data_IF_551839785362
#
_entry.id   IF_551839785362
#
_cell.length_a   1.000
_cell.length_b   1.000
_cell.length_c   1.000
_cell.angle_alpha   90.00
_cell.angle_beta   90.00
_cell.angle_gamma   90.00
#
_symmetry.space_group_name_H-M   'P 1'
#
loop_
_entity.id
_entity.type
_entity.pdbx_description
1 polymer ?
#
# COMPACT_ATOMS: atom_id res chain seq x y z
N UNK A 1 -21.71 42.56 25.86
CA UNK A 1 -22.21 42.30 24.90
C UNK A 1 -22.55 43.38 23.79
N UNK A 2 -20.98 44.04 22.83
CA UNK A 2 -21.54 45.02 22.01
C UNK A 2 -22.07 44.73 20.53
N UNK A 3 -23.17 44.89 20.03
CA UNK A 3 -24.00 44.46 19.14
C UNK A 3 -23.11 44.87 18.01
N UNK A 4 -22.40 45.03 16.63
CA UNK A 4 -22.02 45.69 15.72
C UNK A 4 -23.08 45.58 14.63
N UNK A 5 -23.77 46.50 14.36
CA UNK A 5 -24.46 46.29 13.07
C UNK A 5 -24.32 46.77 11.88
N UNK A 6 -24.09 46.03 10.33
CA UNK A 6 -23.42 46.55 9.06
C UNK A 6 -22.25 47.34 9.27
N UNK A 7 -21.23 46.08 10.09
CA UNK A 7 -19.61 46.46 9.88
C UNK A 7 -19.25 45.25 9.18
N UNK A 8 -18.59 46.05 8.08
CA UNK A 8 -18.26 45.11 6.98
C UNK A 8 -16.57 44.93 7.32
N UNK A 9 -16.01 45.60 7.88
CA UNK A 9 -14.67 45.48 8.98
C UNK A 9 -14.35 45.21 10.18
N UNK A 10 -13.55 44.27 10.19
CA UNK A 10 -13.50 44.15 11.80
C UNK A 10 -11.64 43.98 12.00
N UNK A 11 -11.31 44.36 13.06
CA UNK A 11 -9.82 44.48 12.92
C UNK A 11 -9.57 44.18 14.88
N UNK A 12 -8.89 42.66 15.07
CA UNK A 12 -8.42 42.34 16.56
C UNK A 12 -7.57 43.24 16.96
N UNK A 13 -7.63 42.23 18.06
CA UNK A 13 -6.39 42.95 19.28
C UNK A 13 -5.33 42.32 19.46
N UNK A 14 -4.24 41.88 20.28
CA UNK A 14 -3.31 41.36 20.50
C UNK A 14 -3.72 40.05 21.39
N UNK A 15 -4.26 39.75 21.77
CA UNK A 15 -4.87 38.42 22.44
C UNK A 15 -5.60 37.77 21.40
N UNK A 16 -5.56 36.44 21.55
CA UNK A 16 -6.69 35.63 20.79
C UNK A 16 -7.55 35.90 21.06
N UNK A 17 -8.51 36.00 19.11
CA UNK A 17 -9.94 36.56 18.93
C UNK A 17 -10.70 35.70 18.15
N UNK A 18 -11.91 35.90 18.32
CA UNK A 18 -12.85 34.79 17.67
C UNK A 18 -13.81 36.21 16.82
N UNK A 19 -13.13 36.15 15.14
CA UNK A 19 -13.87 37.22 14.48
C UNK A 19 -14.80 36.33 13.62
N UNK A 20 -15.97 36.78 13.65
CA UNK A 20 -17.08 36.29 12.71
C UNK A 20 -17.97 37.23 11.41
N UNK A 21 -17.71 37.42 10.40
CA UNK A 21 -18.10 38.12 9.19
C UNK A 21 -19.92 37.75 9.31
N UNK A 22 -20.73 37.82 8.33
CA UNK A 22 -21.71 38.21 8.05
C UNK A 22 -22.14 37.49 6.64
N UNK A 23 -23.52 37.35 6.11
CA UNK A 23 -23.73 37.26 4.47
C UNK A 23 -23.30 38.17 3.46
N UNK A 24 -22.14 39.66 3.96
CA UNK A 24 -21.93 40.40 3.28
C UNK A 24 -20.43 40.30 2.54
N UNK A 25 -19.84 40.59 1.81
CA UNK A 25 -18.52 41.14 2.02
C UNK A 25 -17.40 41.76 2.68
N UNK A 26 -16.72 40.45 3.93
CA UNK A 26 -16.02 41.59 5.22
C UNK A 26 -14.70 41.60 4.99
N UNK A 27 -14.11 42.18 5.40
CA UNK A 27 -12.48 42.39 5.77
C UNK A 27 -12.29 42.31 7.43
N UNK A 28 -11.86 40.67 7.32
CA UNK A 28 -11.29 40.30 8.70
C UNK A 28 -9.99 40.39 9.07
N UNK A 29 -9.29 41.03 9.74
CA UNK A 29 -8.15 41.17 10.14
C UNK A 29 -7.71 40.79 11.88
N UNK A 30 -7.18 39.67 11.99
CA UNK A 30 -6.78 39.11 13.53
C UNK A 30 -5.85 40.01 14.11
N UNK A 31 -5.14 40.94 13.35
CA UNK A 31 -3.71 42.07 13.86
C UNK A 31 -3.05 41.66 14.22
N UNK A 32 -3.07 40.96 15.89
CA UNK A 32 -1.98 39.87 16.09
C UNK A 32 -2.53 39.37 17.41
N UNK A 33 -1.62 38.19 17.85
CA UNK A 33 -2.05 37.39 19.21
C UNK A 33 -2.07 36.09 18.29
N UNK A 34 -1.86 35.00 18.99
CA UNK A 34 -1.80 33.78 18.90
C UNK A 34 -3.21 32.87 18.60
N UNK A 35 -3.32 32.19 17.81
CA UNK A 35 -5.06 31.20 17.91
C UNK A 35 -6.10 32.26 17.60
N UNK A 36 -5.94 32.58 16.78
CA UNK A 36 -7.06 33.37 16.06
C UNK A 36 -8.03 32.66 15.60
N UNK A 37 -9.47 32.99 15.48
CA UNK A 37 -10.21 32.20 14.83
C UNK A 37 -11.46 32.98 14.04
N UNK A 38 -10.49 32.90 12.85
CA UNK A 38 -11.80 33.79 11.91
C UNK A 38 -12.67 33.42 10.73
N UNK A 39 -13.61 33.70 10.82
CA UNK A 39 -14.92 33.12 9.85
C UNK A 39 -15.54 34.24 8.92
N UNK A 40 -15.46 33.85 7.72
CA UNK A 40 -15.71 35.28 6.73
C UNK A 40 -17.35 35.17 6.52
N UNK A 41 -17.71 33.37 6.67
CA UNK A 41 -19.48 33.28 6.53
C UNK A 41 -19.84 33.28 5.09
N UNK A 42 -21.19 34.01 4.78
CA UNK A 42 -21.63 34.28 3.45
C UNK A 42 -21.00 35.97 2.50
N UNK A 43 -20.80 35.47 1.81
CA UNK A 43 -20.01 36.77 0.75
C UNK A 43 -18.57 36.03 0.00
N UNK A 44 -18.26 37.19 -0.95
CA UNK A 44 -16.42 37.42 -0.89
C UNK A 44 -15.69 37.87 -0.18
N UNK A 45 -14.70 37.37 1.21
CA UNK A 45 -14.32 37.76 2.27
C UNK A 45 -12.90 37.89 1.97
N UNK A 46 -12.00 38.51 2.97
CA UNK A 46 -10.60 38.72 2.98
C UNK A 46 -10.47 38.23 4.22
N UNK A 47 -10.07 37.34 4.89
CA UNK A 47 -9.75 36.95 6.31
C UNK A 47 -8.53 37.01 5.96
N UNK A 48 -7.77 38.07 7.25
CA UNK A 48 -5.80 38.47 7.37
C UNK A 48 -5.66 37.73 8.73
N UNK A 49 -5.03 36.63 8.77
CA UNK A 49 -4.66 36.17 9.61
C UNK A 49 -3.28 37.06 10.71
N UNK A 50 -2.81 36.67 11.81
CA UNK A 50 -2.43 37.73 12.52
C UNK A 50 -0.43 38.08 11.91
N UNK A 51 0.11 38.74 12.43
CA UNK A 51 1.80 39.20 12.33
C UNK A 51 2.54 38.30 13.13
N UNK A 52 1.82 37.65 14.24
CA UNK A 52 2.72 37.09 15.09
C UNK A 52 2.29 35.81 15.35
N UNK A 53 1.39 34.95 15.39
CA UNK A 53 0.70 33.67 15.97
C UNK A 53 0.36 33.38 14.76
N UNK A 54 0.00 31.55 14.80
CA UNK A 54 -0.87 30.74 14.04
C UNK A 54 -2.44 31.18 14.37
N UNK A 55 -3.20 30.60 13.14
CA UNK A 55 -4.55 31.53 13.04
C UNK A 55 -5.22 30.01 12.17
N UNK A 56 -6.57 30.56 12.89
CA UNK A 56 -7.63 29.43 12.43
C UNK A 56 -8.45 30.14 11.44
N UNK A 57 -8.81 29.55 9.93
CA UNK A 57 -9.40 30.19 9.19
C UNK A 57 -10.54 29.51 8.87
N UNK A 58 -12.04 29.25 9.32
CA UNK A 58 -13.01 28.08 9.10
C UNK A 58 -13.97 28.62 8.13
N UNK A 59 -14.10 27.71 6.73
CA UNK A 59 -15.70 27.65 5.64
C UNK A 59 -16.75 27.26 6.60
N UNK A 60 -17.65 27.47 5.89
CA UNK A 60 -19.50 27.57 6.41
C UNK A 60 -19.88 29.13 6.70
N UNK A 61 -20.93 28.49 6.66
CA UNK A 61 -22.21 29.92 7.52
C UNK A 61 -22.02 29.94 9.14
N UNK A 62 -21.74 30.78 9.74
CA UNK A 62 -21.73 31.43 11.17
C UNK A 62 -22.89 31.66 11.60
N UNK A 63 -23.63 30.44 12.36
CA UNK A 63 -25.12 31.09 13.37
C UNK A 63 -25.24 31.54 13.98
N UNK A 64 -26.38 32.40 14.45
CA UNK A 64 -26.03 33.54 15.75
C UNK A 64 -25.85 32.90 17.27
N UNK A 65 -25.74 31.42 17.14
CA UNK A 65 -25.52 30.46 18.39
C UNK A 65 -24.03 30.13 18.42
N UNK A 66 -22.99 30.67 17.37
CA UNK A 66 -21.87 30.25 17.12
C UNK A 66 -21.35 29.31 16.39
N UNK A 67 -22.06 28.53 16.33
CA UNK A 67 -22.45 26.99 15.35
C UNK A 67 -22.27 26.95 14.16
N UNK A 68 -21.24 26.65 13.17
CA UNK A 68 -20.84 26.35 11.71
C UNK A 68 -21.88 25.50 11.29
N UNK A 69 -22.35 25.44 10.06
CA UNK A 69 -23.31 24.80 9.30
C UNK A 69 -23.20 24.75 7.68
N UNK A 70 -22.82 23.57 7.18
CA UNK A 70 -22.24 23.92 5.67
C UNK A 70 -23.60 25.08 4.67
N UNK A 71 -22.52 25.49 3.92
CA UNK A 71 -23.42 26.82 3.04
C UNK A 71 -22.11 27.06 1.85
N UNK A 72 -22.69 28.21 0.92
CA UNK A 72 -22.05 28.95 0.50
C UNK A 72 -21.66 29.82 1.06
N UNK A 73 -20.10 29.57 1.10
CA UNK A 73 -19.51 30.81 1.92
C UNK A 73 -19.12 32.05 0.63
N UNK A 74 -19.04 32.49 -0.14
CA UNK A 74 -18.30 33.08 -1.50
C UNK A 74 -17.14 32.54 -1.73
N UNK A 75 -16.18 33.08 -2.36
CA UNK A 75 -15.04 32.94 -3.02
C UNK A 75 -13.88 33.69 -2.13
N UNK A 76 -13.36 33.44 -1.20
CA UNK A 76 -12.97 33.83 -0.36
C UNK A 76 -11.26 34.49 -0.68
N UNK A 77 -10.78 35.34 -0.01
CA UNK A 77 -9.09 35.61 0.09
C UNK A 77 -8.39 35.54 1.40
N UNK A 78 -7.68 34.17 1.68
CA UNK A 78 -6.92 33.81 2.91
C UNK A 78 -6.05 34.41 3.13
N UNK A 79 -5.14 34.62 4.05
CA UNK A 79 -3.65 34.93 4.20
C UNK A 79 -3.30 35.33 5.80
N UNK A 80 -2.47 33.78 5.75
CA UNK A 80 -2.30 33.34 7.51
C UNK A 80 -0.84 34.33 7.13
N UNK A 81 -0.29 35.25 6.66
CA UNK A 81 0.84 36.02 6.93
C UNK A 81 1.92 35.02 7.21
N UNK A 82 2.61 35.73 8.83
CA UNK A 82 3.85 35.04 9.41
C UNK A 82 3.29 33.67 10.58
N UNK A 83 2.10 33.56 10.44
CA UNK A 83 2.20 31.86 11.33
C UNK A 83 2.75 30.82 10.65
N UNK A 84 3.47 29.93 11.03
CA UNK A 84 4.26 28.39 10.93
C UNK A 84 3.37 27.29 10.89
N UNK A 85 2.16 27.70 11.54
CA UNK A 85 1.05 26.88 11.43
C UNK A 85 -0.05 26.94 11.38
N UNK A 86 -0.67 27.91 10.57
CA UNK A 86 -1.81 28.33 10.28
C UNK A 86 -2.84 27.25 9.64
N UNK A 87 -4.28 27.58 10.39
CA UNK A 87 -5.30 25.99 9.91
C UNK A 87 -6.15 26.69 8.54
N UNK A 88 -6.47 26.14 7.41
CA UNK A 88 -7.53 26.30 6.77
C UNK A 88 -9.10 24.93 7.34
N UNK A 89 -9.65 25.13 7.90
CA UNK A 89 -10.98 24.42 8.08
C UNK A 89 -12.52 24.38 7.62
N UNK A 90 -12.18 23.16 6.84
CA UNK A 90 -13.77 22.75 5.82
C UNK A 90 -14.17 22.00 6.70
N UNK A 91 -14.07 21.50 7.71
CA UNK A 91 -15.21 20.63 8.49
C UNK A 91 -16.19 21.06 8.40
N UNK A 92 -16.74 22.04 8.54
CA UNK A 92 -18.46 22.12 8.43
C UNK A 92 -19.66 22.05 6.94
N UNK A 93 -18.58 21.50 6.17
CA UNK A 93 -18.79 20.80 4.78
C UNK A 93 -19.20 19.87 4.53
N UNK A 94 -20.80 19.57 4.62
CA UNK A 94 -21.50 18.41 4.09
C UNK A 94 -21.26 17.29 3.00
N UNK A 95 -21.70 16.54 2.89
CA UNK A 95 -21.00 15.20 2.28
C UNK A 95 -20.68 14.91 0.81
N UNK A 96 -21.94 15.94 0.48
CA UNK A 96 -22.03 16.49 -1.10
C UNK A 96 -20.77 17.11 -1.29
N UNK A 97 -19.99 18.03 -0.91
CA UNK A 97 -19.18 19.46 -1.27
C UNK A 97 -18.09 18.49 -0.95
N UNK A 98 -17.20 19.21 -1.99
CA UNK A 98 -15.56 18.16 -2.09
C UNK A 98 -15.18 19.73 -1.54
N UNK A 99 -13.65 19.54 -1.52
CA UNK A 99 -12.75 20.66 -2.01
C UNK A 99 -11.37 19.70 -2.65
N UNK A 100 -10.76 20.96 -3.55
CA UNK A 100 -9.62 20.20 -4.13
C UNK A 100 -8.55 21.50 -3.97
N UNK A 101 -7.14 20.85 -3.20
CA UNK A 101 -6.16 21.85 -3.19
C UNK A 101 -4.95 21.34 -3.12
N UNK A 102 -3.93 22.10 -4.22
CA UNK A 102 -2.68 21.55 -4.59
C UNK A 102 -1.90 22.85 -3.64
N UNK A 103 -1.68 23.16 -2.46
CA UNK A 103 -0.70 24.22 -1.74
C UNK A 103 0.65 24.18 -2.54
N UNK A 104 1.27 23.05 -2.75
CA UNK A 104 2.27 23.52 -3.79
C UNK A 104 2.28 24.53 -5.26
N UNK A 105 1.27 24.63 -6.06
CA UNK A 105 0.66 25.41 -7.19
C UNK A 105 0.48 26.88 -7.05
N UNK A 106 1.30 27.54 -6.84
CA UNK A 106 0.99 28.93 -6.62
C UNK A 106 0.87 29.79 -7.86
N UNK A 107 -0.17 30.63 -7.94
CA UNK A 107 -0.65 31.50 -8.89
C UNK A 107 0.53 32.33 -9.28
N UNK A 108 0.30 33.45 -9.68
CA UNK A 108 1.57 34.40 -10.12
C UNK A 108 1.97 35.52 -9.06
N UNK A 109 1.41 35.61 -8.13
CA UNK A 109 1.01 36.31 -6.84
C UNK A 109 0.93 35.49 -5.71
N UNK A 110 1.71 34.41 -5.83
CA UNK A 110 1.92 33.56 -4.87
C UNK A 110 0.77 32.64 -3.83
N UNK A 111 -0.34 33.09 -4.44
CA UNK A 111 -0.92 32.07 -3.76
C UNK A 111 -1.41 30.67 -4.10
N UNK A 112 -2.54 29.84 -3.43
CA UNK A 112 -2.89 28.04 -4.23
C UNK A 112 -4.41 28.77 -4.09
N UNK A 113 -4.57 27.81 -4.59
CA UNK A 113 -6.55 27.89 -4.71
C UNK A 113 -7.29 26.81 -4.70
N UNK A 114 -8.15 26.79 -3.71
CA UNK A 114 -9.20 25.55 -3.24
C UNK A 114 -10.47 25.92 -3.82
N UNK A 115 -10.17 24.51 -4.66
CA UNK A 115 -11.94 24.85 -5.42
C UNK A 115 -13.02 23.87 -5.05
N UNK A 116 -13.95 24.64 -4.97
CA UNK A 116 -15.17 24.09 -4.01
C UNK A 116 -16.05 23.39 -4.93
N UNK A 117 -16.51 22.00 -4.78
CA UNK A 117 -17.64 21.39 -5.94
C UNK A 117 -19.13 22.41 -6.00
N UNK A 118 -19.47 23.25 -5.21
CA UNK A 118 -20.58 24.12 -5.65
C UNK A 118 -20.09 25.52 -6.60
N UNK A 119 -18.30 25.47 -7.49
CA UNK A 119 -17.97 26.14 -8.08
C UNK A 119 -17.43 27.46 -7.29
N UNK A 120 -17.43 27.50 -6.42
CA UNK A 120 -16.61 28.54 -5.79
C UNK A 120 -15.25 28.23 -5.52
N UNK A 121 -14.46 29.51 -5.36
CA UNK A 121 -12.88 29.13 -4.98
C UNK A 121 -12.31 30.51 -3.73
N UNK A 122 -11.92 29.64 -3.04
CA UNK A 122 -10.74 30.38 -2.06
C UNK A 122 -9.63 30.56 -2.84
N UNK A 123 -8.64 31.72 -2.33
CA UNK A 123 -7.55 31.73 -2.56
C UNK A 123 -6.30 31.96 -1.32
N UNK A 124 -5.91 30.86 -1.24
CA UNK A 124 -5.27 31.14 0.05
C UNK A 124 -3.64 31.22 0.27
N UNK A 125 -2.82 31.81 1.10
CA UNK A 125 -1.60 32.21 1.11
C UNK A 125 -1.48 31.83 2.13
N UNK A 126 0.02 31.25 3.00
CA UNK A 126 0.87 31.09 4.28
C UNK A 126 -0.33 30.41 5.12
N UNK A 127 -0.52 29.13 4.51
CA UNK A 127 -1.31 28.07 4.78
C UNK A 127 -0.60 26.88 4.99
N UNK A 128 -1.12 26.23 6.47
CA UNK A 128 0.30 24.86 6.48
C UNK A 128 -0.76 24.05 6.77
N UNK A 129 -2.09 23.97 7.21
CA UNK A 129 -2.63 22.74 6.87
C UNK A 129 -4.07 23.00 6.76
N UNK A 130 -4.78 21.94 5.87
CA UNK A 130 -5.85 21.95 5.91
C UNK A 130 -6.82 20.71 6.15
N UNK A 131 -7.99 20.89 6.93
CA UNK A 131 -9.05 20.09 7.62
C UNK A 131 -10.09 20.26 6.45
N UNK A 132 -10.21 18.77 5.54
CA UNK A 132 -11.22 18.59 4.51
C UNK A 132 -13.10 18.27 5.53
N UNK A 133 -13.56 18.15 4.63
CA UNK A 133 -15.18 18.35 5.06
C UNK A 133 -15.68 16.58 5.49
N UNK A 134 -16.87 16.26 4.55
CA UNK A 134 -17.23 15.43 4.67
C UNK A 134 -17.69 14.71 3.31
N UNK A 135 -17.14 15.16 2.30
CA UNK A 135 -17.07 14.73 0.63
C UNK A 135 -15.55 14.29 0.40
N UNK A 136 -15.52 14.01 -0.45
CA UNK A 136 -14.49 13.00 -0.99
C UNK A 136 -13.17 14.28 -1.41
N UNK A 137 -12.45 14.51 -0.69
CA UNK A 137 -11.63 15.65 -1.19
C UNK A 137 -10.29 15.28 -1.51
N UNK A 138 -9.71 16.31 -2.32
CA UNK A 138 -8.05 16.42 -2.45
C UNK A 138 -7.10 17.21 -2.03
N UNK A 139 -6.42 16.57 -1.46
CA UNK A 139 -5.81 17.82 -0.32
C UNK A 139 -4.39 17.22 -0.54
N UNK A 140 -3.23 18.32 -1.01
CA UNK A 140 -2.03 18.17 -1.73
C UNK A 140 -1.22 19.08 -0.91
N UNK A 141 -0.61 19.02 -0.15
CA UNK A 141 0.73 19.69 0.98
C UNK A 141 1.48 20.50 -0.07
N UNK A 142 2.56 20.73 0.55
CA UNK A 142 3.55 21.47 0.15
C UNK A 142 5.11 21.14 0.57
N UNK A 143 6.42 21.44 0.46
CA UNK A 143 7.90 21.08 0.73
C UNK A 143 8.20 21.65 2.24
N UNK A 144 7.06 22.01 3.12
CA UNK A 144 6.94 22.21 4.54
C UNK A 144 6.32 20.94 5.39
N UNK A 145 6.71 21.03 6.56
CA UNK A 145 5.66 19.79 7.22
C UNK A 145 4.25 20.65 7.12
N UNK A 146 3.17 20.09 7.38
CA UNK A 146 1.69 20.22 6.75
C UNK A 146 0.80 18.98 8.33
N UNK A 147 -0.17 19.50 8.62
CA UNK A 147 -0.50 18.82 8.73
C UNK A 147 -2.31 18.52 7.70
N UNK A 148 -2.61 17.86 7.19
CA UNK A 148 -3.59 17.36 6.34
C UNK A 148 -4.70 16.27 7.05
N UNK A 149 -5.50 16.76 7.41
CA UNK A 149 -6.75 15.78 7.71
C UNK A 149 -8.10 16.15 6.20
N UNK A 150 -8.43 14.67 5.88
CA UNK A 150 -9.42 14.37 5.09
C UNK A 150 -10.56 14.40 5.21
N UNK A 151 -11.03 13.84 6.70
CA UNK A 151 -12.13 14.13 7.03
C UNK A 151 -13.10 12.74 7.36
N UNK A 152 -14.53 12.93 6.39
CA UNK A 152 -15.28 11.66 6.35
C UNK A 152 -15.20 11.84 4.29
N UNK A 153 -15.57 10.73 4.41
CA UNK A 153 -15.35 10.42 2.51
C UNK A 153 -14.54 9.93 2.24
N UNK A 154 -14.33 9.19 0.86
CA UNK A 154 -13.02 8.45 0.12
C UNK A 154 -11.85 10.23 -0.93
N UNK A 155 -10.57 9.68 0.58
CA UNK A 155 -10.24 11.23 0.13
C UNK A 155 -8.31 11.58 -0.43
N UNK A 156 -8.15 11.87 -1.39
CA UNK A 156 -7.10 12.00 -1.47
C UNK A 156 -5.69 12.98 -0.74
N UNK A 157 -4.84 12.00 -0.21
CA UNK A 157 -4.15 13.05 0.56
C UNK A 157 -2.88 12.99 0.29
N UNK A 158 -2.14 13.99 0.11
CA UNK A 158 -0.39 13.76 -0.72
C UNK A 158 0.15 14.70 0.35
N UNK A 159 1.07 14.79 0.90
CA UNK A 159 2.20 15.04 1.97
C UNK A 159 3.09 15.92 1.30
N UNK A 160 3.91 15.30 -0.29
CA UNK A 160 4.48 15.63 -1.01
C UNK A 160 6.51 16.02 -0.33
N UNK A 161 6.40 16.79 0.80
CA UNK A 161 7.90 16.60 1.37
C UNK A 161 7.50 17.26 2.87
N UNK A 162 8.57 17.18 3.87
CA UNK A 162 8.44 17.48 5.04
C UNK A 162 7.94 16.41 6.04
N UNK A 163 8.34 16.43 7.13
CA UNK A 163 7.58 15.77 8.20
C UNK A 163 6.08 15.83 8.27
N UNK A 164 5.38 15.37 7.90
CA UNK A 164 4.03 15.81 7.57
C UNK A 164 3.21 14.72 8.90
N UNK A 165 1.97 15.16 9.26
CA UNK A 165 0.78 14.37 9.53
C UNK A 165 -0.86 14.02 8.78
N UNK A 166 -0.66 12.97 8.12
CA UNK A 166 -1.79 12.57 6.99
C UNK A 166 -2.57 11.60 7.59
N UNK A 167 -4.27 12.33 8.20
CA UNK A 167 -4.81 11.52 8.64
C UNK A 167 -6.40 11.63 7.39
N UNK A 168 -6.58 10.48 7.06
CA UNK A 168 -7.44 10.26 6.04
C UNK A 168 -8.77 10.23 6.96
N UNK A 169 -9.27 9.72 7.54
CA UNK A 169 -10.62 10.18 8.57
C UNK A 169 -11.48 8.86 8.75
N UNK A 170 -12.85 8.85 8.08
CA UNK A 170 -13.63 8.14 7.26
C UNK A 170 -13.99 7.58 6.07
N UNK A 171 -13.66 6.80 5.72
CA UNK A 171 -14.28 6.18 4.51
C UNK A 171 -12.91 5.51 3.80
N UNK A 172 -12.48 5.31 2.38
CA UNK A 172 -11.65 4.48 1.74
C UNK A 172 -10.44 5.56 1.18
N UNK A 173 -9.94 5.86 1.62
CA UNK A 173 -8.73 6.92 1.67
C UNK A 173 -7.53 6.34 1.12
N UNK A 174 -7.07 7.62 0.48
CA UNK A 174 -5.36 7.52 -0.07
C UNK A 174 -4.37 8.20 0.11
N UNK A 175 -3.36 7.64 0.49
CA UNK A 175 -2.95 8.85 1.51
C UNK A 175 -1.11 8.45 0.90
N UNK A 176 -0.71 9.30 0.10
CA UNK A 176 0.98 9.81 -0.31
C UNK A 176 1.85 10.05 0.89
N UNK A 177 2.26 9.33 1.37
CA UNK A 177 3.43 9.81 2.44
C UNK A 177 4.47 11.34 1.77
N UNK A 178 4.90 10.92 0.82
CA UNK A 178 6.29 11.70 0.33
C UNK A 178 7.67 12.04 0.53
N UNK A 179 8.05 12.66 1.06
CA UNK A 179 9.50 12.43 1.35
C UNK A 179 9.24 13.13 2.86
N UNK A 180 10.12 12.65 4.11
CA UNK A 180 9.93 13.27 5.09
C UNK A 180 10.22 12.26 6.39
N UNK A 181 9.49 12.07 7.80
CA UNK A 181 9.18 11.51 8.55
C UNK A 181 7.79 11.87 8.73
N UNK A 182 7.28 10.95 7.99
CA UNK A 182 5.44 11.33 8.11
C UNK A 182 4.94 10.44 9.89
N UNK A 183 3.79 11.34 9.84
CA UNK A 183 2.90 10.40 10.72
C UNK A 183 1.42 9.81 10.09
N UNK A 184 1.38 8.62 9.39
CA UNK A 184 0.33 8.53 8.43
C UNK A 184 -1.37 7.73 9.61
N UNK A 185 -2.24 8.05 9.57
CA UNK A 185 -3.50 7.32 9.61
C UNK A 185 -4.33 7.27 8.85
N UNK A 186 -4.86 5.94 8.05
CA UNK A 186 -5.76 6.16 7.27
C UNK A 186 -7.35 6.18 8.10
N UNK A 187 -7.51 5.47 9.41
CA UNK A 187 -9.02 5.57 10.14
C UNK A 187 -10.43 4.50 10.24
N UNK A 188 -10.87 5.15 10.08
CA UNK A 188 -11.77 4.23 9.56
C UNK A 188 -12.49 3.36 8.15
N UNK A 189 -12.77 2.40 8.19
CA UNK A 189 -12.93 1.52 6.87
C UNK A 189 -11.58 1.03 6.37
N UNK A 190 -11.49 1.33 4.29
CA UNK A 190 -10.22 0.23 4.12
C UNK A 190 -9.03 1.22 3.26
N UNK A 191 -8.23 1.47 3.54
CA UNK A 191 -7.48 2.21 3.39
C UNK A 191 -6.09 2.13 2.83
N UNK A 192 -5.32 3.10 1.69
CA UNK A 192 -4.14 3.06 1.17
C UNK A 192 -3.42 3.83 1.58
N UNK A 193 -2.02 3.50 1.86
CA UNK A 193 -0.90 4.41 1.40
C UNK A 193 0.13 3.73 0.50
N UNK A 194 0.55 5.17 -0.12
CA UNK A 194 1.26 4.84 -1.33
C UNK A 194 2.79 5.14 -1.27
N UNK A 195 3.43 4.78 -2.13
CA UNK A 195 4.91 4.84 -2.35
C UNK A 195 5.34 4.92 -3.58
N UNK A 196 4.36 5.51 -4.44
CA UNK A 196 4.74 5.73 -6.11
C UNK A 196 5.89 6.26 -6.31
N UNK A 197 6.18 6.92 -5.29
CA UNK A 197 7.13 8.57 -5.66
C UNK A 197 8.62 8.02 -4.99
N UNK A 198 8.79 6.89 -4.36
CA UNK A 198 9.99 6.61 -4.20
C UNK A 198 11.08 6.22 -5.25
N UNK A 199 11.97 6.88 -4.73
CA UNK A 199 13.64 6.50 -5.57
C UNK A 199 14.18 5.70 -5.86
N UNK A 200 14.48 4.57 -4.87
CA UNK A 200 14.49 3.27 -4.73
C UNK A 200 13.88 2.34 -3.93
N UNK A 201 14.05 0.99 -3.28
CA UNK A 201 13.33 -0.30 -3.38
C UNK A 201 12.97 0.48 -1.71
N UNK A 202 11.56 -0.16 -1.33
CA UNK A 202 10.60 0.42 0.13
C UNK A 202 10.55 -0.79 0.58
N UNK A 203 11.21 -0.79 2.35
CA UNK A 203 10.32 -1.90 3.29
C UNK A 203 9.10 -1.46 4.34
N UNK A 204 8.27 -1.95 3.90
CA UNK A 204 6.87 -1.46 4.70
C UNK A 204 6.21 -2.21 5.56
N UNK A 205 5.99 -2.55 6.58
CA UNK A 205 5.13 -3.48 7.58
C UNK A 205 3.72 -2.71 8.11
N UNK A 206 2.63 -3.41 7.99
CA UNK A 206 1.43 -2.81 8.42
C UNK A 206 1.29 -3.71 9.90
N UNK A 207 2.13 -4.50 10.22
CA UNK A 207 2.31 -4.63 11.90
C UNK A 207 3.10 -3.60 12.34
N UNK A 208 3.91 -3.32 12.07
CA UNK A 208 4.93 -2.06 12.60
C UNK A 208 3.93 -0.60 12.96
N UNK A 209 3.55 -0.38 14.10
CA UNK A 209 2.91 0.92 14.44
C UNK A 209 3.63 1.87 15.09
N UNK A 210 5.11 1.36 14.92
CA UNK A 210 5.93 2.52 15.32
C UNK A 210 6.65 3.30 14.17
N UNK A 211 7.60 3.97 14.20
CA UNK A 211 8.04 4.58 13.33
C UNK A 211 9.17 3.79 12.69
N UNK A 212 8.66 3.73 11.54
CA UNK A 212 9.67 2.38 10.40
C UNK A 212 10.60 3.36 9.27
N UNK A 213 11.98 2.97 9.27
CA UNK A 213 12.39 3.56 7.89
C UNK A 213 11.65 2.73 6.98
N UNK A 214 11.62 3.08 5.70
CA UNK A 214 10.96 2.76 4.60
C UNK A 214 11.66 2.65 3.52
N UNK A 215 13.01 3.49 3.83
CA UNK A 215 13.52 3.36 2.76
C UNK A 215 12.81 4.39 0.92
N UNK A 216 13.90 4.51 -0.30
CA UNK A 216 13.94 4.61 -1.02
C UNK A 216 13.46 6.06 -1.13
N UNK A 217 14.13 7.15 -0.34
CA UNK A 217 13.90 8.25 -0.48
C UNK A 217 12.90 9.32 0.65
N UNK A 218 11.91 8.03 1.60
CA UNK A 218 10.76 8.15 1.76
C UNK A 218 10.62 8.51 3.70
N UNK A 219 11.84 8.67 3.98
CA UNK A 219 11.87 8.66 5.59
C UNK A 219 11.88 6.98 6.45
N UNK A 220 11.32 8.34 7.65
CA UNK A 220 11.08 7.34 9.10
C UNK A 220 9.69 7.21 8.97
N UNK A 221 8.41 6.24 9.08
CA UNK A 221 7.40 7.09 8.69
C UNK A 221 6.67 6.22 9.76
N UNK A 222 5.53 6.53 10.69
CA UNK A 222 4.79 5.81 11.21
C UNK A 222 3.40 5.43 10.81
N UNK A 223 3.21 4.46 10.28
CA UNK A 223 1.82 4.08 9.44
C UNK A 223 0.80 3.24 10.08
N UNK A 224 -0.16 3.91 10.77
CA UNK A 224 -1.57 3.55 11.83
C UNK A 224 -2.69 3.00 10.66
N UNK A 225 -3.32 1.97 10.94
CA UNK A 225 -4.94 2.08 10.50
C UNK A 225 -4.76 1.98 8.99
N UNK A 226 -4.09 1.47 8.27
CA UNK A 226 -3.54 1.02 6.37
C UNK A 226 -3.74 -0.52 6.67
N UNK A 227 -4.94 -0.29 5.64
CA UNK A 227 -4.90 -1.86 5.06
C UNK A 227 -4.16 -2.83 3.59
N UNK A 228 -4.21 -1.16 2.62
CA UNK A 228 -3.47 -1.29 1.64
C UNK A 228 -2.33 -1.26 1.45
N UNK A 229 -1.40 -1.38 0.72
CA UNK A 229 -0.11 -0.54 0.42
C UNK A 229 -0.09 -0.93 -1.37
N UNK A 230 0.75 0.24 -1.77
CA UNK A 230 1.22 0.90 -3.05
C UNK A 230 2.85 1.02 -3.30
N UNK A 231 3.75 0.13 -3.39
CA UNK A 231 5.04 0.17 -3.29
C UNK A 231 5.13 0.74 -4.49
N UNK A 232 7.11 1.05 -4.78
CA UNK A 232 7.29 1.74 -5.83
C UNK A 232 7.82 1.02 -7.26
N UNK A 233 8.37 1.73 -7.96
CA UNK A 233 8.96 1.10 -9.63
C UNK A 233 10.34 0.76 -8.87
N UNK A 234 10.75 0.06 -8.09
CA UNK A 234 11.88 -0.46 -7.55
C UNK A 234 11.89 -2.07 -6.39
N UNK A 235 12.80 -2.55 -5.97
CA UNK A 235 12.69 -4.17 -5.45
C UNK A 235 12.05 -3.79 -4.56
N UNK A 236 10.67 -4.27 -3.73
CA UNK A 236 9.95 -3.71 -2.53
C UNK A 236 9.94 -4.80 -1.75
N UNK A 237 9.95 -4.49 -0.49
CA UNK A 237 9.30 -6.03 0.44
C UNK A 237 8.42 -5.12 1.52
N UNK A 238 7.03 -6.07 1.03
CA UNK A 238 6.01 -5.51 1.77
C UNK A 238 5.07 -6.33 2.62
N UNK A 239 4.94 -6.05 3.51
CA UNK A 239 4.08 -6.73 4.77
C UNK A 239 2.42 -6.45 4.80
N UNK A 240 1.51 -7.07 4.79
CA UNK A 240 0.45 -6.83 5.24
C UNK A 240 0.06 -6.78 6.75
N UNK A 241 -1.00 -7.03 7.50
CA UNK A 241 -1.10 -7.18 9.22
C UNK A 241 -2.21 -8.35 8.94
N UNK A 242 -3.04 -8.60 9.99
CA UNK A 242 -3.67 -9.85 10.44
C UNK A 242 -4.61 -9.21 9.57
N UNK A 243 -5.39 -8.41 9.14
CA UNK A 243 -6.71 -8.09 8.21
C UNK A 243 -6.61 -8.78 7.05
N UNK A 244 -7.40 -8.40 6.23
CA UNK A 244 -7.23 -8.77 4.46
C UNK A 244 -6.86 -7.49 3.74
N UNK A 245 -5.68 -7.45 3.41
CA UNK A 245 -4.74 -6.92 2.71
C UNK A 245 -4.76 -6.75 1.46
N UNK A 246 -4.75 -5.69 0.29
CA UNK A 246 -4.50 -5.61 -0.73
C UNK A 246 -2.71 -4.77 -0.85
N UNK A 247 -1.68 -5.86 -1.41
CA UNK A 247 -0.03 -5.07 -1.63
C UNK A 247 -0.16 -5.11 -3.17
N UNK A 248 0.37 -4.16 -3.30
CA UNK A 248 0.94 -4.12 -4.72
C UNK A 248 2.39 -4.09 -4.93
N UNK A 249 2.80 -4.18 -5.79
CA UNK A 249 4.61 -4.13 -5.57
C UNK A 249 4.75 -2.91 -6.48
N UNK A 250 4.40 -2.70 -7.57
CA UNK A 250 4.66 -1.65 -8.98
C UNK A 250 5.41 -2.63 -9.65
N UNK A 251 6.27 -1.84 -10.29
CA UNK A 251 7.44 -2.97 -10.90
C UNK A 251 8.45 -2.89 -10.59
N UNK A 252 9.29 -4.20 -10.82
CA UNK A 252 10.53 -4.54 -10.09
C UNK A 252 10.47 -5.91 -9.51
N UNK A 253 11.01 -6.13 -8.85
CA UNK A 253 11.32 -7.67 -8.75
C UNK A 253 10.87 -7.48 -6.98
N UNK A 254 9.12 -7.59 -6.40
CA UNK A 254 9.32 -7.30 -5.33
C UNK A 254 8.39 -8.55 -4.38
N UNK A 255 9.17 -8.58 -2.93
CA UNK A 255 8.99 -9.20 -2.21
C UNK A 255 7.76 -9.55 -1.13
N UNK A 256 6.55 -9.97 -1.31
CA UNK A 256 5.24 -9.87 -0.03
C UNK A 256 5.74 -10.74 1.13
N UNK A 257 5.22 -10.32 1.94
CA UNK A 257 5.28 -11.09 3.61
C UNK A 257 4.08 -11.59 3.90
N UNK A 258 3.56 -12.96 3.88
CA UNK A 258 2.32 -13.26 3.65
C UNK A 258 2.32 -13.00 5.40
N UNK A 259 0.89 -12.60 5.56
CA UNK A 259 0.33 -12.60 6.88
C UNK A 259 -0.93 -13.76 7.16
N UNK A 260 -1.48 -13.43 8.50
CA UNK A 260 -2.90 -14.00 8.80
C UNK A 260 -4.17 -13.47 7.90
N UNK A 261 -5.19 -13.53 6.99
CA UNK A 261 -5.98 -12.92 6.52
C UNK A 261 -6.09 -14.21 5.02
N UNK A 262 -7.15 -13.27 4.24
CA UNK A 262 -7.04 -13.60 2.77
C UNK A 262 -6.63 -12.22 1.92
N UNK A 263 -5.13 -12.51 1.71
CA UNK A 263 -4.80 -10.95 1.19
C UNK A 263 -4.50 -11.19 -0.47
N UNK A 264 -4.47 -10.22 -1.06
CA UNK A 264 -4.03 -9.60 -2.83
C UNK A 264 -2.89 -9.19 -2.78
N UNK A 265 -2.03 -10.05 -3.42
CA UNK A 265 -0.74 -9.38 -3.86
C UNK A 265 -0.45 -9.42 -4.99
N UNK A 266 -0.54 -8.10 -5.85
CA UNK A 266 -0.10 -8.07 -7.51
C UNK A 266 1.47 -7.61 -7.49
N UNK A 267 2.36 -8.58 -7.84
CA UNK A 267 3.69 -8.38 -8.23
C UNK A 267 3.62 -7.26 -9.35
N UNK A 268 3.00 -7.42 -10.16
CA UNK A 268 2.80 -5.59 -10.98
C UNK A 268 2.35 -4.68 -10.95
N UNK A 269 2.29 -3.60 -11.38
CA UNK A 269 1.41 -2.59 -11.72
C UNK A 269 0.02 -2.90 -11.90
N UNK A 270 -0.48 -2.13 -10.99
CA UNK A 270 -2.17 -2.06 -11.25
C UNK A 270 -2.45 -0.79 -11.69
N UNK A 271 -3.33 -0.55 -12.84
CA UNK A 271 -3.48 0.57 -13.17
C UNK A 271 -4.97 0.79 -13.51
N UNK A 272 -5.96 0.96 -12.94
CA UNK A 272 -7.36 0.99 -12.51
C UNK A 272 -7.56 -0.37 -11.99
N UNK A 273 -8.12 -1.55 -12.87
CA UNK A 273 -8.61 -2.57 -12.64
C UNK A 273 -7.50 -3.43 -13.45
N UNK A 274 -6.90 -3.04 -14.04
CA UNK A 274 -6.14 -4.31 -15.06
C UNK A 274 -4.55 -4.25 -14.75
N UNK A 275 -4.55 -5.39 -14.15
CA UNK A 275 -3.27 -5.59 -14.00
C UNK A 275 -1.92 -6.12 -14.92
N UNK A 276 -0.86 -5.89 -14.58
CA UNK A 276 0.40 -5.53 -15.81
C UNK A 276 1.69 -6.08 -14.80
N UNK A 277 2.22 -7.63 -15.31
CA UNK A 277 3.63 -7.22 -15.02
C UNK A 277 4.56 -7.09 -16.50
N UNK A 278 5.74 -6.41 -16.10
CA UNK A 278 6.61 -6.39 -17.08
C UNK A 278 7.49 -7.98 -17.75
N UNK A 279 7.94 -7.88 -18.57
CA UNK A 279 8.68 -9.32 -19.12
C UNK A 279 10.11 -8.86 -18.20
N UNK A 280 10.49 -10.11 -17.65
CA UNK A 280 11.02 -10.53 -17.05
C UNK A 280 11.53 -10.06 -15.07
N UNK A 281 10.40 -9.47 -15.05
CA UNK A 281 10.18 -9.27 -13.61
C UNK A 281 9.53 -11.06 -12.70
N UNK A 282 10.18 -11.35 -11.36
CA UNK A 282 10.41 -12.03 -11.14
C UNK A 282 9.90 -12.03 -9.48
N UNK A 283 8.66 -11.56 -9.30
CA UNK A 283 8.18 -11.27 -7.56
C UNK A 283 7.88 -12.61 -7.04
N UNK A 284 7.87 -12.61 -5.46
CA UNK A 284 7.97 -13.52 -4.67
C UNK A 284 6.80 -13.25 -3.20
N UNK A 285 6.09 -14.22 -2.75
CA UNK A 285 5.29 -14.63 -1.35
C UNK A 285 6.26 -15.26 -0.43
N UNK A 286 6.51 -15.02 0.90
CA UNK A 286 7.51 -15.76 1.70
C UNK A 286 5.89 -15.55 2.53
N UNK A 287 5.68 -17.47 2.42
CA UNK A 287 4.90 -17.77 3.78
C UNK A 287 5.69 -18.36 4.90
N UNK A 288 6.97 -17.81 5.14
CA UNK A 288 7.44 -18.76 6.85
C UNK A 288 6.98 -18.26 8.00
N UNK A 289 6.15 -17.36 7.58
CA UNK A 289 5.31 -17.26 8.88
C UNK A 289 4.27 -17.89 9.02
N UNK A 290 3.63 -18.52 8.17
CA UNK A 290 2.65 -19.94 8.20
C UNK A 290 2.58 -20.98 8.78
N UNK A 291 1.50 -21.66 9.07
CA UNK A 291 1.84 -22.70 9.25
C UNK A 291 2.15 -24.23 8.72
N UNK A 292 1.01 -24.03 7.42
CA UNK A 292 1.20 -24.97 6.12
C UNK A 292 0.71 -23.97 5.01
N UNK A 293 1.27 -24.17 3.76
CA UNK A 293 0.85 -23.18 3.14
C UNK A 293 0.74 -24.75 1.41
N UNK A 294 -0.36 -24.31 0.70
CA UNK A 294 -0.24 -25.38 -0.70
C UNK A 294 -0.49 -24.14 -1.71
N UNK A 295 0.80 -23.91 -2.91
CA UNK A 295 0.25 -22.75 -4.18
C UNK A 295 0.59 -23.63 -5.28
N UNK A 296 -0.19 -23.38 -5.93
CA UNK A 296 -0.30 -23.72 -7.33
C UNK A 296 -0.21 -22.46 -8.49
N UNK A 297 1.25 -22.26 -8.77
CA UNK A 297 1.11 -20.90 -9.83
C UNK A 297 0.42 -21.49 -11.07
N UNK A 298 0.59 -22.53 -11.62
CA UNK A 298 -0.21 -23.70 -12.67
C UNK A 298 -1.96 -23.28 -13.05
N UNK A 299 -2.51 -22.91 -12.18
CA UNK A 299 -3.76 -23.03 -12.00
C UNK A 299 -4.09 -21.38 -11.48
N UNK A 300 -5.10 -21.12 -12.53
CA UNK A 300 -5.26 -20.16 -12.65
C UNK A 300 -6.88 -19.47 -13.06
N UNK A 301 -7.09 -18.58 -12.16
CA UNK A 301 -8.53 -18.12 -12.51
C UNK A 301 -8.63 -16.84 -13.09
N UNK A 302 -9.79 -16.70 -13.19
CA UNK A 302 -9.62 -15.08 -14.11
C UNK A 302 -10.43 -14.29 -12.79
N UNK A 303 -10.14 -13.36 -12.57
CA UNK A 303 -11.47 -12.24 -11.88
C UNK A 303 -12.50 -11.68 -12.45
N UNK A 304 -13.16 -10.75 -12.59
CA UNK A 304 -14.32 -10.05 -13.27
C UNK A 304 -13.59 -8.95 -13.56
N UNK A 305 -12.51 -8.90 -13.95
CA UNK A 305 -11.74 -7.72 -14.38
C UNK A 305 -10.83 -8.30 -15.43
N UNK A 306 -11.01 -9.42 -16.14
CA UNK A 306 -10.17 -10.17 -16.92
C UNK A 306 -8.42 -10.37 -16.16
N UNK A 307 -8.50 -10.31 -15.39
CA UNK A 307 -7.23 -10.73 -14.47
C UNK A 307 -6.94 -11.97 -14.47
N UNK A 308 -5.58 -12.62 -14.83
CA UNK A 308 -5.49 -14.17 -14.41
C UNK A 308 -5.00 -14.19 -12.69
N UNK A 309 -4.91 -14.89 -12.02
CA UNK A 309 -4.56 -15.15 -10.99
C UNK A 309 -4.35 -16.40 -9.82
N UNK A 310 -3.39 -17.06 -8.88
CA UNK A 310 -3.51 -18.33 -8.58
C UNK A 310 -3.85 -18.08 -7.16
N UNK A 311 -3.76 -19.29 -6.48
CA UNK A 311 -4.76 -19.26 -5.44
C UNK A 311 -3.21 -19.70 -4.37
N UNK A 312 -3.52 -19.26 -2.95
CA UNK A 312 -2.66 -20.00 -1.62
C UNK A 312 -3.70 -19.81 -0.81
N UNK A 313 -3.42 -21.59 -0.58
CA UNK A 313 -4.20 -21.64 0.68
C UNK A 313 -3.50 -21.72 1.93
N UNK A 314 -4.03 -21.03 3.01
CA UNK A 314 -3.36 -20.90 4.12
C UNK A 314 -3.88 -22.18 5.38
N UNK A 315 -3.37 -23.23 5.81
CA UNK A 315 -3.98 -23.87 7.08
C UNK A 315 -3.04 -23.80 8.22
N UNK A 316 -3.68 -23.90 9.14
CA UNK A 316 -3.10 -24.24 10.81
C UNK A 316 -3.31 -25.65 11.37
N UNK A 317 -3.30 -26.57 10.15
CA UNK A 317 -2.91 -27.95 10.71
C UNK A 317 -1.62 -28.11 10.22
N UNK A 318 -0.95 -28.75 11.06
CA UNK A 318 0.61 -29.24 11.15
C UNK A 318 0.36 -30.62 11.33
N UNK A 319 -0.57 -31.26 10.85
CA UNK A 319 -0.63 -32.43 10.38
C UNK A 319 -0.84 -32.72 8.88
N UNK A 320 -0.63 -33.42 8.36
CA UNK A 320 0.31 -34.20 6.78
C UNK A 320 -1.02 -34.58 6.66
N UNK A 321 -2.62 -34.06 6.56
CA UNK A 321 -3.94 -34.54 6.09
C UNK A 321 -4.18 -34.20 5.01
N UNK A 322 -3.82 -33.53 4.34
CA UNK A 322 -3.83 -32.66 3.01
C UNK A 322 -4.27 -31.18 2.73
N UNK A 323 -4.75 -30.45 2.39
CA UNK A 323 -5.36 -29.68 2.54
C UNK A 323 -7.13 -29.30 2.17
N UNK A 324 -7.63 -30.52 2.37
CA UNK A 324 -9.25 -30.78 2.32
C UNK A 324 -9.83 -30.40 3.46
N UNK A 325 -9.12 -29.83 4.41
CA UNK A 325 -9.50 -29.65 5.84
C UNK A 325 -8.76 -28.52 6.33
N UNK A 326 -9.59 -27.27 7.50
CA UNK A 326 -8.30 -26.76 8.55
C UNK A 326 -8.26 -25.29 7.53
N UNK A 327 -8.98 -25.34 6.05
CA UNK A 327 -7.98 -23.98 5.45
C UNK A 327 -8.51 -22.82 6.87
N UNK A 328 -7.25 -21.71 6.70
CA UNK A 328 -7.19 -20.29 7.52
C UNK A 328 -8.06 -19.22 6.71
N UNK A 329 -7.23 -19.29 5.67
CA UNK A 329 -7.18 -18.22 4.76
C UNK A 329 -6.89 -18.48 3.11
N UNK A 330 -7.35 -17.81 2.25
CA UNK A 330 -6.59 -17.74 0.77
C UNK A 330 -6.38 -16.58 0.35
N UNK A 331 -4.84 -16.61 -0.10
CA UNK A 331 -4.61 -15.81 -0.74
C UNK A 331 -5.32 -15.27 -2.64
N UNK A 332 -4.74 -14.51 -2.81
CA UNK A 332 -4.98 -13.96 -4.45
C UNK A 332 -3.23 -13.74 -4.71
N UNK A 333 -2.94 -14.06 -6.14
CA UNK A 333 -1.75 -14.28 -6.37
C UNK A 333 -1.48 -13.66 -7.99
N UNK A 334 -1.57 -12.62 -8.53
CA UNK A 334 -1.23 -11.70 -10.02
C UNK A 334 0.34 -11.72 -9.62
N UNK A 335 0.16 -12.37 -10.63
CA UNK A 335 1.86 -11.90 -11.27
C UNK A 335 3.37 -12.25 -10.18
N UNK A 336 2.92 -13.46 -9.07
CA UNK A 336 3.91 -14.19 -8.86
C UNK A 336 4.87 -15.07 -9.18
N UNK A 337 5.92 -15.24 -9.63
CA UNK A 337 6.92 -16.71 -9.75
C UNK A 337 7.32 -17.02 -8.85
N UNK A 338 7.78 -16.87 -7.34
CA UNK A 338 8.19 -17.32 -6.38
C UNK A 338 7.69 -17.39 -5.22
N UNK A 339 7.92 -18.85 -4.75
CA UNK A 339 7.35 -19.05 -3.41
C UNK A 339 8.15 -19.29 -2.40
N UNK A 340 8.39 -18.74 -1.11
CA UNK A 340 9.23 -19.25 -0.18
C UNK A 340 7.70 -19.90 1.20
N UNK A 341 7.77 -21.38 1.37
CA UNK A 341 6.96 -22.23 2.27
C UNK A 341 7.24 -21.83 3.70
N UNK A 342 6.53 -22.51 4.07
CA UNK A 342 6.76 -22.37 5.94
C UNK A 342 8.03 -23.53 6.29
N UNK A 343 7.42 -23.57 8.06
CA UNK A 343 8.48 -24.50 8.59
C UNK A 343 7.55 -25.76 8.78
N UNK A 344 6.56 -26.24 7.87
CA UNK A 344 6.31 -27.58 8.20
C UNK A 344 5.57 -27.80 6.44
N UNK A 345 4.77 -29.16 6.42
CA UNK A 345 4.67 -29.53 5.14
C UNK A 345 3.90 -28.85 4.30
N UNK A 346 4.26 -28.23 3.15
CA UNK A 346 4.07 -27.84 2.26
C UNK A 346 3.93 -28.80 0.81
N UNK A 347 3.07 -28.15 -0.14
CA UNK A 347 3.33 -28.22 -1.54
C UNK A 347 3.30 -26.86 -2.48
N UNK A 348 4.01 -27.11 -3.08
CA UNK A 348 4.36 -26.02 -3.85
C UNK A 348 4.34 -26.56 -5.23
N UNK A 349 3.92 -25.71 -5.90
CA UNK A 349 3.64 -25.54 -8.07
C UNK A 349 4.19 -24.62 -8.25
N UNK A 350 4.88 -25.09 -9.47
CA UNK A 350 5.33 -23.72 -10.48
C UNK A 350 4.72 -23.29 -11.40
N UNK A 351 5.07 -23.12 -12.31
CA UNK A 351 4.18 -22.67 -13.79
C UNK A 351 5.09 -23.06 -15.02
N UNK A 352 4.81 -22.27 -16.01
CA UNK A 352 5.37 -22.14 -17.60
C UNK A 352 6.58 -21.41 -17.45
N UNK A 353 6.80 -20.50 -16.48
CA UNK A 353 8.20 -19.70 -16.15
C UNK A 353 9.09 -19.81 -15.29
N UNK A 354 10.08 -19.98 -15.26
CA UNK A 354 11.57 -20.09 -14.08
C UNK A 354 11.11 -19.31 -13.11
N UNK A 355 11.04 -20.46 -11.65
CA UNK A 355 10.23 -20.54 -10.45
C UNK A 355 11.38 -20.82 -9.74
N UNK A 356 11.00 -20.14 -8.58
CA UNK A 356 12.38 -19.77 -7.19
C UNK A 356 10.75 -20.76 -5.80
N UNK A 357 10.97 -22.20 -5.84
CA UNK A 357 10.20 -22.92 -4.95
C UNK A 357 11.17 -23.29 -3.50
N UNK A 358 11.11 -22.54 -2.24
CA UNK A 358 11.70 -23.10 -0.74
C UNK A 358 10.93 -23.66 -0.21
N UNK A 359 10.94 -24.62 -0.27
CA UNK A 359 9.85 -25.74 1.00
C UNK A 359 10.38 -25.21 2.13
N UNK A 360 11.74 -24.79 2.60
CA UNK A 360 11.72 -24.40 4.21
C UNK A 360 12.17 -25.85 4.67
N UNK A 361 10.93 -26.24 5.86
CA UNK A 361 11.71 -27.27 6.82
C UNK A 361 10.19 -27.88 6.83
N UNK A 362 9.95 -29.20 6.72
CA UNK A 362 8.86 -30.12 6.33
C UNK A 362 9.11 -30.93 5.85
N UNK A 363 8.29 -32.03 5.34
CA UNK A 363 8.26 -33.12 4.34
C UNK A 363 7.62 -32.55 3.17
N UNK A 364 8.59 -31.54 2.35
CA UNK A 364 7.68 -31.13 1.60
C UNK A 364 7.45 -31.41 0.09
N UNK A 365 6.57 -30.79 -0.88
CA UNK A 365 6.06 -31.62 -2.36
C UNK A 365 6.51 -30.58 -3.01
N UNK A 366 7.44 -30.69 -3.99
CA UNK A 366 7.67 -29.80 -4.95
C UNK A 366 7.83 -29.88 -6.63
N UNK A 367 7.07 -29.03 -6.99
CA UNK A 367 6.89 -29.11 -8.95
C UNK A 367 6.96 -27.92 -9.21
N UNK A 368 8.17 -28.07 -10.70
CA UNK A 368 8.70 -26.58 -10.88
C UNK A 368 7.65 -26.54 -12.42
N UNK A 369 7.28 -27.22 -13.13
CA UNK A 369 6.32 -27.52 -13.99
C UNK A 369 7.26 -26.89 -15.46
N UNK A 370 7.22 -25.85 -16.14
CA UNK A 370 7.92 -25.42 -17.02
C UNK A 370 9.26 -24.57 -16.96
N UNK A 371 9.63 -24.11 -17.42
CA UNK A 371 11.13 -23.27 -17.30
C UNK A 371 12.31 -23.53 -16.48
N UNK A 372 13.63 -23.31 -16.47
CA UNK A 372 14.60 -23.55 -15.85
C UNK A 372 14.24 -22.92 -14.39
N UNK A 373 13.95 -24.52 -13.06
CA UNK A 373 13.85 -23.71 -11.74
C UNK A 373 14.46 -23.60 -11.00
N UNK A 374 14.58 -23.22 -9.73
CA UNK A 374 15.14 -23.53 -8.72
C UNK A 374 14.27 -24.27 -7.68
N UNK A 375 14.72 -25.27 -7.34
CA UNK A 375 13.68 -26.03 -6.18
C UNK A 375 14.58 -26.35 -5.17
N UNK A 376 14.27 -25.88 -3.94
CA UNK A 376 14.95 -25.96 -2.95
C UNK A 376 14.42 -26.81 -1.71
N UNK A 377 14.08 -28.14 -1.08
CA UNK A 377 13.70 -28.87 -0.14
C UNK A 377 14.23 -28.52 1.14
N UNK A 378 15.16 -28.07 1.50
CA UNK A 378 15.21 -27.63 2.82
C UNK A 378 15.64 -28.98 4.09
N UNK A 379 14.69 -28.37 5.26
CA UNK A 379 14.60 -29.32 6.13
C UNK A 379 13.72 -30.80 6.33
N UNK A 380 13.70 -31.53 5.78
CA UNK A 380 12.78 -33.09 6.12
C UNK A 380 12.79 -33.97 4.87
N UNK A 381 11.82 -34.68 4.54
CA UNK A 381 12.11 -35.49 3.66
C UNK A 381 11.35 -35.22 2.44
N UNK A 382 11.82 -34.52 1.45
CA UNK A 382 11.24 -33.74 0.68
C UNK A 382 11.17 -34.57 -0.93
N UNK A 383 10.21 -33.87 -1.63
CA UNK A 383 9.47 -34.68 -2.77
C UNK A 383 9.71 -33.95 -3.94
N UNK A 384 10.26 -34.06 -4.90
CA UNK A 384 10.50 -33.09 -5.90
C UNK A 384 10.05 -34.47 -7.36
N UNK A 385 8.30 -34.36 -7.97
CA UNK A 385 7.77 -34.48 -8.61
C UNK A 385 8.34 -33.66 -10.29
N UNK A 386 8.37 -34.79 -11.59
CA UNK A 386 8.99 -34.30 -12.43
C UNK A 386 7.75 -34.63 -13.21
N UNK A 387 7.20 -34.36 -13.99
CA UNK A 387 5.86 -34.16 -14.92
C UNK A 387 6.04 -34.68 -16.25
N UNK A 388 7.18 -33.51 -16.84
CA UNK A 388 7.47 -33.05 -18.24
C UNK A 388 9.09 -33.28 -18.45
N UNK A 389 9.26 -33.97 -19.60
CA UNK A 389 11.17 -34.10 -20.05
C UNK A 389 11.35 -33.05 -20.78
N UNK A 390 10.19 -31.72 -21.06
CA UNK A 390 11.09 -30.58 -21.55
C UNK A 390 10.19 -29.54 -20.74
N UNK A 391 10.71 -29.72 -18.99
CA UNK A 391 10.19 -28.43 -18.52
C UNK A 391 11.24 -27.70 -18.01
N UNK A 392 12.43 -27.87 -18.65
CA UNK A 392 13.57 -26.94 -18.50
C UNK A 392 14.66 -27.45 -17.96
N UNK A 393 15.84 -26.71 -17.48
CA UNK A 393 16.90 -27.25 -16.69
C UNK A 393 16.81 -26.64 -15.43
N UNK A 394 16.14 -27.96 -14.60
CA UNK A 394 16.00 -27.34 -13.46
C UNK A 394 17.34 -27.72 -12.35
N UNK A 395 17.50 -27.08 -11.43
CA UNK A 395 18.43 -27.50 -10.21
C UNK A 395 17.76 -27.35 -8.69
N UNK A 396 17.96 -28.59 -8.30
CA UNK A 396 17.48 -29.31 -7.11
C UNK A 396 18.04 -29.43 -6.18
N UNK A 397 17.75 -29.60 -5.11
CA UNK A 397 18.11 -29.47 -3.57
C UNK A 397 17.74 -29.77 -2.86
N UNK A 398 17.82 -30.75 -2.48
CA UNK A 398 16.69 -31.93 -1.52
C UNK A 398 17.16 -31.06 -0.13
N UNK A 399 17.83 -30.64 0.28
CA UNK A 399 18.78 -30.19 1.43
C UNK A 399 19.14 -31.41 2.81
N UNK A 400 18.62 -31.38 3.80
CA UNK A 400 18.44 -32.43 4.41
C UNK A 400 17.90 -33.03 4.90
N UNK A 401 18.12 -34.29 4.72
CA UNK A 401 17.11 -35.92 4.95
C UNK A 401 16.90 -36.84 4.10
N UNK A 402 16.08 -37.31 3.31
CA UNK A 402 15.95 -38.22 2.73
C UNK A 402 15.35 -38.13 1.85
N UNK A 403 15.68 -37.63 0.83
CA UNK A 403 15.36 -36.78 -0.40
C UNK A 403 14.68 -37.79 -1.04
N UNK A 404 13.81 -37.28 -2.32
CA UNK A 404 13.45 -38.28 -3.59
C UNK A 404 13.00 -37.42 -4.67
N UNK A 405 13.11 -37.74 -6.30
CA UNK A 405 12.89 -37.11 -7.11
C UNK A 405 11.98 -38.42 -7.76
N UNK A 406 10.72 -37.72 -8.16
CA UNK A 406 10.02 -38.69 -8.63
C UNK A 406 9.25 -38.30 -9.66
N UNK A 407 10.13 -39.18 -11.10
CA UNK A 407 10.33 -39.54 -12.59
C UNK A 407 8.44 -40.30 -12.92
N UNK A 408 7.62 -40.74 -12.20
CA UNK A 408 6.73 -41.69 -12.39
C UNK A 408 6.05 -41.02 -13.19
N UNK A 409 5.90 -40.04 -13.44
CA UNK A 409 4.75 -38.98 -14.38
C UNK A 409 5.45 -38.96 -15.72
N UNK A 410 6.63 -38.99 -15.69
CA UNK A 410 6.99 -39.21 -17.38
C UNK A 410 6.93 -40.31 -18.35
N UNK A 411 6.14 -40.45 -19.33
CA UNK A 411 5.68 -41.60 -19.97
C UNK A 411 6.40 -42.34 -19.89
N UNK A 412 6.71 -44.10 -19.96
CA UNK A 412 6.87 -44.89 -20.18
C UNK A 412 8.33 -44.87 -22.03
N UNK A 413 8.27 -43.94 -22.67
CA UNK A 413 9.40 -43.86 -23.55
C UNK A 413 10.33 -43.19 -23.02
N UNK A 414 10.46 -42.50 -21.91
CA UNK A 414 11.35 -41.37 -21.13
C UNK A 414 12.46 -42.72 -20.35
N UNK A 415 13.44 -42.99 -20.49
CA UNK A 415 14.60 -43.35 -20.01
C UNK A 415 15.11 -41.57 -19.14
N UNK A 416 15.75 -42.06 -17.77
CA UNK A 416 16.34 -41.43 -16.65
C UNK A 416 17.80 -41.82 -16.91
N UNK A 417 18.61 -40.91 -16.84
CA UNK A 417 20.14 -41.64 -16.33
C UNK A 417 20.77 -40.52 -15.67
N UNK A 418 20.84 -40.70 -13.92
CA UNK A 418 21.06 -40.36 -13.00
C UNK A 418 22.23 -41.38 -12.06
N UNK A 419 22.97 -40.61 -11.99
CA UNK A 419 24.22 -41.24 -11.13
C UNK A 419 23.84 -40.20 -9.35
N UNK A 420 23.35 -40.56 -8.28
CA UNK A 420 23.37 -40.14 -7.17
C UNK A 420 25.13 -39.39 -6.70
N UNK A 421 25.33 -38.23 -6.53
CA UNK A 421 26.63 -37.87 -6.06
C UNK A 421 26.83 -38.13 -4.37
N UNK A 422 28.08 -37.85 -3.95
CA UNK A 422 27.82 -37.69 -2.04
C UNK A 422 27.23 -36.23 -1.79
N UNK A 423 27.03 -36.45 -0.62
CA UNK A 423 26.00 -34.49 0.26
C UNK A 423 27.19 -33.39 -0.40
N UNK A 424 25.84 -32.68 -0.84
CA UNK A 424 26.88 -30.83 -1.40
C UNK A 424 27.61 -31.71 -2.86
N UNK A 425 27.27 -32.18 -3.32
CA UNK A 425 28.04 -32.31 -4.73
C UNK A 425 26.94 -32.38 -5.92
N UNK A 426 26.73 -31.87 -6.91
CA UNK A 426 26.21 -31.52 -8.11
C UNK A 426 26.17 -33.08 -9.08
N UNK A 427 25.08 -34.02 -8.98
CA UNK A 427 24.87 -34.66 -10.55
C UNK A 427 24.26 -34.12 -11.36
N UNK A 428 24.11 -34.23 -12.36
CA UNK A 428 23.33 -34.83 -13.60
C UNK A 428 22.05 -35.53 -13.99
N UNK A 429 21.23 -35.23 -13.81
CA UNK A 429 19.76 -36.04 -14.35
C UNK A 429 19.69 -36.01 -15.87
N UNK A 430 20.15 -36.73 -16.89
CA UNK A 430 19.70 -36.58 -18.38
C UNK A 430 18.55 -37.58 -18.66
N UNK A 431 17.38 -36.92 -19.21
CA UNK A 431 15.99 -37.48 -19.47
C UNK A 431 16.36 -38.32 -21.16
N UNK A 432 15.70 -38.97 -21.55
CA UNK A 432 16.07 -39.01 -23.31
C UNK A 432 15.09 -38.36 -23.89
N UNK A 433 15.95 -37.34 -24.87
CA UNK A 433 15.18 -36.48 -25.57
C UNK A 433 14.61 -35.64 -24.73
N UNK A 434 14.72 -35.09 -23.33
CA UNK A 434 14.54 -33.88 -23.03
C UNK A 434 15.50 -33.02 -22.23
N UNK A 435 15.49 -32.22 -21.63
CA UNK A 435 16.03 -31.00 -20.77
C UNK A 435 17.20 -31.91 -20.14
N UNK A 436 18.38 -31.50 -19.57
CA UNK A 436 19.01 -32.38 -18.33
C UNK A 436 19.17 -31.26 -16.98
N UNK A 437 18.82 -32.11 -15.89
CA UNK A 437 18.60 -31.23 -14.54
C UNK A 437 19.95 -31.62 -13.42
N UNK A 438 20.24 -30.53 -12.60
CA UNK A 438 21.20 -30.99 -11.69
C UNK A 438 20.72 -31.07 -10.39
N UNK A 439 21.32 -31.96 -9.42
CA UNK A 439 20.60 -32.14 -8.62
C UNK A 439 21.84 -32.82 -7.40
N UNK A 440 21.57 -31.93 -6.34
CA UNK A 440 22.11 -32.71 -5.02
C UNK A 440 21.45 -32.61 -4.03
N UNK A 441 22.02 -33.97 -2.77
CA UNK A 441 21.35 -34.00 -1.50
C UNK A 441 19.81 -34.54 -1.81
N UNK A 442 20.28 -35.50 -2.70
CA UNK A 442 18.81 -36.44 -3.16
C UNK A 442 19.03 -38.08 -2.60
N UNK A 443 18.75 -38.54 -2.06
CA UNK A 443 19.06 -40.19 -1.61
C UNK A 443 18.26 -41.17 -2.40
N UNK A 444 16.69 -40.87 -3.21
CA UNK A 444 15.94 -41.56 -3.64
C UNK A 444 15.47 -41.25 -4.95
N UNK A 445 15.50 -42.20 -5.88
CA UNK A 445 14.61 -41.78 -7.50
C UNK A 445 13.74 -42.69 -7.29
N UNK A 446 12.60 -42.35 -7.57
CA UNK A 446 11.31 -43.14 -8.36
C UNK A 446 11.22 -43.28 -10.04
N UNK A 447 11.80 -43.96 -10.68
CA UNK A 447 12.27 -44.08 -11.89
C UNK A 447 10.71 -43.89 -12.88
N UNK A 448 10.79 -44.39 -14.23
CA UNK A 448 9.57 -44.06 -14.71
C UNK A 448 9.14 -45.48 -14.80
N UNK A 449 7.60 -45.92 -15.36
CA UNK A 449 6.63 -46.69 -15.71
C UNK A 449 7.11 -47.50 -16.82
N UNK A 450 8.51 -48.45 -17.13
CA UNK A 450 8.80 -48.59 -18.23
C UNK A 450 8.38 -50.20 -18.72
#
# INVERSE_FOLDING_TARGET
EDQLIRVENIKGTIQADFIGGNEQNNTLDAFRGDGNTLIGSGGDDVLLGSSDGNDTFKAGILKSDGSLIDGNDGNNTIDGKFGTNNTLDYSAYASGRTISVDMGDLDGTGNSTVTISDGTTDKIKNIQNIIGGAGADTIIGNSQNNSLVGGAGNDIIKGVAGDNQLLGGAGNDTIYSGTGNDFIDGGEDNDTVSFEAATGDITVSLTTTTAQAVGGGMGTDTITNIENVIGSSHNDTISGNSGINTLIGGAGNDKFVATKGSDTYYGGILAGTTHTVANGESNSVDYSNASKVYVDLSSTTTDANGNNYSQALKSNSSTNDGFSSNIESTDSLYGIANIKGSSSFDTLIGNELSNTLEGMAGDDILEGKGGDDVLEGGDGNDTFIATSHNDGKDTIDGGTGNDTIDYSKLGSSNAINITLAEADIYATVTVTSGDNDIVKNIENVIGTAG
#
